data_IF_456122175188
#
_entry.id   IF_456122175188
#
_cell.length_a   1.000
_cell.length_b   1.000
_cell.length_c   1.000
_cell.angle_alpha   90.00
_cell.angle_beta   90.00
_cell.angle_gamma   90.00
#
_symmetry.space_group_name_H-M   'P 1'
#
loop_
_entity.id
_entity.type
_entity.pdbx_description
1 polymer ?
#
# COMPACT_ATOMS: atom_id res chain seq x y z
N UNK A 1 -6.33 -75.98 28.68
CA UNK A 1 -5.55 -74.81 28.71
C UNK A 1 -5.26 -73.96 28.03
N UNK A 2 -5.47 -72.66 28.64
CA UNK A 2 -5.98 -71.22 28.44
C UNK A 2 -4.30 -70.99 27.68
N UNK A 3 -4.79 -70.06 26.46
CA UNK A 3 -3.28 -70.24 25.70
C UNK A 3 -2.60 -68.34 25.80
N UNK A 4 -1.26 -68.78 25.99
CA UNK A 4 -0.64 -67.74 26.81
C UNK A 4 -0.39 -66.83 25.65
N UNK A 5 -0.46 -67.19 24.21
CA UNK A 5 0.17 -65.99 22.85
C UNK A 5 -0.52 -64.98 22.79
N UNK A 6 -1.26 -64.20 23.58
CA UNK A 6 -1.83 -63.35 23.19
C UNK A 6 -1.52 -62.51 23.47
N UNK A 7 -0.48 -62.62 25.22
CA UNK A 7 -0.57 -61.13 25.83
C UNK A 7 0.70 -60.56 25.36
N UNK A 8 1.95 -60.64 24.38
CA UNK A 8 2.72 -60.19 24.35
C UNK A 8 2.67 -59.77 22.70
N UNK A 9 1.35 -59.62 22.22
CA UNK A 9 1.05 -58.95 21.02
C UNK A 9 0.64 -57.61 21.28
N UNK A 10 0.14 -56.92 22.70
CA UNK A 10 -0.38 -55.93 23.01
C UNK A 10 0.38 -55.26 23.81
N UNK A 11 1.30 -56.08 24.26
CA UNK A 11 2.62 -55.36 24.71
C UNK A 11 3.92 -54.61 24.09
N UNK A 12 3.73 -54.69 22.57
CA UNK A 12 4.34 -54.27 21.63
C UNK A 12 3.45 -53.11 20.79
N UNK A 13 1.99 -53.41 20.91
CA UNK A 13 1.07 -52.82 20.00
C UNK A 13 1.05 -51.25 20.67
N UNK A 14 1.07 -51.45 22.33
CA UNK A 14 0.87 -49.70 22.80
C UNK A 14 1.85 -48.96 22.57
N UNK A 15 3.49 -49.52 22.85
CA UNK A 15 4.41 -48.54 22.39
C UNK A 15 4.50 -47.59 21.09
N UNK A 16 3.95 -49.08 20.13
CA UNK A 16 3.54 -48.07 18.68
C UNK A 16 2.35 -46.93 18.40
N UNK A 17 1.23 -47.33 19.38
CA UNK A 17 0.62 -46.20 19.62
C UNK A 17 1.29 -44.88 20.27
N UNK A 18 1.82 -45.13 21.17
CA UNK A 18 2.23 -44.34 21.97
C UNK A 18 3.59 -43.20 20.97
N UNK A 19 4.55 -44.09 20.18
CA UNK A 19 5.51 -43.13 19.03
C UNK A 19 4.28 -42.35 18.21
N UNK A 20 3.39 -42.95 17.74
CA UNK A 20 2.30 -42.31 16.64
C UNK A 20 1.90 -41.31 17.57
N UNK A 21 1.27 -41.26 18.93
CA UNK A 21 1.04 -39.86 19.40
C UNK A 21 1.90 -38.89 19.61
N UNK A 22 2.93 -39.48 20.08
CA UNK A 22 3.93 -38.50 20.18
C UNK A 22 4.51 -37.94 18.79
N UNK A 23 4.68 -37.94 17.85
CA UNK A 23 4.78 -37.97 16.69
C UNK A 23 3.72 -36.49 16.37
N UNK A 24 2.57 -37.48 15.87
CA UNK A 24 1.25 -36.65 15.74
C UNK A 24 1.29 -34.87 17.07
N UNK A 25 1.95 -35.31 18.23
CA UNK A 25 2.04 -34.03 19.31
C UNK A 25 3.32 -33.00 18.93
N UNK A 26 4.24 -33.54 17.92
CA UNK A 26 5.35 -33.04 17.48
C UNK A 26 4.65 -32.43 16.20
N UNK A 27 4.16 -32.17 15.26
CA UNK A 27 3.54 -32.10 13.96
C UNK A 27 2.61 -30.96 14.09
N UNK A 28 1.87 -31.04 15.51
CA UNK A 28 1.39 -29.84 15.80
C UNK A 28 2.22 -28.99 16.64
N UNK A 29 2.91 -29.29 17.48
CA UNK A 29 3.97 -28.10 17.89
C UNK A 29 4.93 -27.36 16.98
N UNK A 30 5.44 -28.29 15.60
CA UNK A 30 6.17 -27.66 14.31
C UNK A 30 5.26 -26.60 13.90
N UNK A 31 3.96 -27.29 13.26
CA UNK A 31 3.36 -26.25 12.99
C UNK A 31 2.70 -24.98 13.10
N UNK A 32 2.30 -25.06 14.67
CA UNK A 32 2.06 -23.94 15.57
C UNK A 32 3.62 -23.26 15.71
N UNK A 33 4.74 -23.41 15.69
CA UNK A 33 5.44 -22.36 15.54
C UNK A 33 6.11 -21.62 13.95
N UNK A 34 6.38 -22.63 13.36
CA UNK A 34 6.41 -22.09 12.05
C UNK A 34 5.45 -20.84 11.43
N UNK A 35 4.28 -21.00 12.41
CA UNK A 35 3.19 -19.70 11.53
C UNK A 35 3.49 -18.44 12.90
N UNK A 36 4.10 -18.82 14.03
CA UNK A 36 4.87 -17.93 14.67
C UNK A 36 5.67 -16.98 13.93
N UNK A 37 6.57 -17.28 13.61
CA UNK A 37 8.03 -16.99 12.92
C UNK A 37 7.50 -16.27 11.98
N UNK A 38 6.58 -16.81 11.18
CA UNK A 38 6.11 -15.83 9.86
C UNK A 38 5.28 -14.48 10.68
N UNK A 39 4.76 -14.18 10.98
CA UNK A 39 3.95 -12.97 12.28
C UNK A 39 5.18 -12.31 12.92
N UNK A 40 6.48 -12.90 13.57
CA UNK A 40 7.05 -12.22 14.19
C UNK A 40 8.05 -11.19 12.86
N UNK A 41 8.32 -11.82 11.90
CA UNK A 41 9.23 -11.08 10.42
C UNK A 41 8.19 -10.25 9.87
N UNK A 42 6.51 -10.01 10.08
CA UNK A 42 5.50 -9.32 9.62
C UNK A 42 5.99 -7.73 10.22
N UNK A 43 6.11 -8.13 11.89
CA UNK A 43 5.77 -7.39 12.72
C UNK A 43 7.42 -6.36 12.40
N UNK A 44 8.50 -6.77 12.38
CA UNK A 44 9.40 -6.16 12.13
C UNK A 44 9.47 -5.27 10.63
N UNK A 45 9.38 -5.79 9.81
CA UNK A 45 9.24 -4.97 8.55
C UNK A 45 8.63 -4.02 8.56
N UNK A 46 7.24 -4.05 8.66
CA UNK A 46 6.33 -2.82 8.94
C UNK A 46 6.88 -1.91 10.51
N UNK A 47 7.40 -2.46 11.41
CA UNK A 47 7.80 -1.33 11.68
C UNK A 47 9.00 -0.54 11.13
N UNK A 48 10.09 -1.61 10.69
CA UNK A 48 10.98 -0.56 9.83
C UNK A 48 10.32 -0.13 8.86
N UNK A 49 9.52 -0.35 8.25
CA UNK A 49 8.54 0.75 7.16
C UNK A 49 8.09 1.65 7.53
N UNK A 50 7.40 1.78 8.53
CA UNK A 50 6.95 2.65 8.92
C UNK A 50 8.00 4.06 9.58
N UNK A 51 9.23 3.32 10.28
CA UNK A 51 10.64 4.39 10.59
C UNK A 51 11.22 4.91 9.45
N UNK A 52 10.99 4.42 8.20
CA UNK A 52 11.52 4.96 7.03
C UNK A 52 10.31 5.89 6.39
N UNK A 53 9.70 5.60 6.48
CA UNK A 53 7.91 6.70 6.25
C UNK A 53 8.39 7.89 6.66
N UNK A 54 8.94 8.11 8.42
CA UNK A 54 8.72 8.82 9.21
C UNK A 54 9.91 10.02 9.06
N UNK A 55 11.07 8.96 9.03
CA UNK A 55 12.34 9.32 8.62
C UNK A 55 11.97 10.44 6.99
N UNK A 56 11.52 9.77 6.78
CA UNK A 56 11.44 10.71 4.87
C UNK A 56 10.47 11.75 4.98
N UNK A 57 8.93 11.66 5.74
CA UNK A 57 8.16 12.86 6.26
C UNK A 57 9.38 13.83 6.82
N UNK A 58 9.98 13.79 7.72
CA UNK A 58 10.48 14.37 8.51
C UNK A 58 11.77 15.55 7.83
N UNK A 59 12.57 14.65 6.88
CA UNK A 59 13.49 15.05 6.11
C UNK A 59 13.41 15.84 5.40
N UNK A 60 11.67 16.06 4.63
CA UNK A 60 10.79 16.70 3.80
C UNK A 60 10.44 18.13 4.75
N UNK A 61 9.69 17.98 5.71
CA UNK A 61 9.30 18.68 6.56
C UNK A 61 10.56 19.67 6.75
N UNK A 62 11.68 19.28 7.07
CA UNK A 62 12.96 20.07 7.73
C UNK A 62 13.50 20.77 6.47
N UNK A 63 13.49 20.33 5.29
CA UNK A 63 13.44 21.38 3.80
C UNK A 63 12.17 22.33 3.89
N UNK A 64 11.22 21.97 3.82
CA UNK A 64 10.40 23.51 3.94
C UNK A 64 10.17 23.73 4.76
N UNK A 65 10.74 23.37 6.07
CA UNK A 65 11.29 24.39 7.44
C UNK A 65 12.20 25.61 6.25
N UNK A 66 13.15 24.92 6.00
CA UNK A 66 14.09 25.81 5.81
C UNK A 66 13.95 26.65 4.43
N UNK A 67 13.52 26.65 3.45
CA UNK A 67 12.40 27.52 2.27
C UNK A 67 11.60 28.23 2.84
N UNK A 68 10.74 28.20 4.10
CA UNK A 68 9.62 28.76 4.52
C UNK A 68 11.02 29.69 5.48
N UNK A 69 11.52 29.49 6.56
CA UNK A 69 12.45 30.67 7.28
C UNK A 69 12.99 31.54 6.52
N UNK A 70 13.33 30.73 4.79
CA UNK A 70 14.34 32.03 4.10
C UNK A 70 13.45 33.63 3.80
N UNK A 71 14.29 34.64 4.06
CA UNK A 71 13.84 35.79 3.98
C UNK A 71 12.74 36.23 2.69
N UNK A 72 13.36 35.08 1.68
CA UNK A 72 13.01 35.64 0.35
C UNK A 72 11.64 35.04 0.33
N UNK A 73 11.55 33.86 0.88
CA UNK A 73 10.05 33.57 0.97
C UNK A 73 9.07 34.47 1.61
N UNK A 74 9.68 35.38 3.23
CA UNK A 74 8.71 35.81 3.81
C UNK A 74 8.72 36.87 3.08
N UNK A 75 9.32 37.83 2.19
CA UNK A 75 8.69 38.83 1.34
C UNK A 75 7.83 38.13 0.09
N UNK A 76 8.11 37.13 -0.47
CA UNK A 76 7.03 36.79 -1.57
C UNK A 76 5.94 36.23 -0.80
N UNK A 77 5.48 36.03 0.67
CA UNK A 77 3.95 35.87 1.39
C UNK A 77 3.78 37.62 1.11
N UNK A 78 4.62 38.32 1.79
CA UNK A 78 3.96 39.50 2.29
C UNK A 78 3.82 40.40 1.07
N UNK A 79 4.30 40.27 -0.21
CA UNK A 79 3.88 40.93 -1.39
C UNK A 79 2.45 40.27 -2.38
N UNK A 80 2.57 38.82 -2.16
CA UNK A 80 1.19 37.92 -2.26
C UNK A 80 0.03 38.73 -1.16
N UNK A 81 0.53 38.65 -0.12
CA UNK A 81 -0.88 39.32 0.91
C UNK A 81 -1.31 40.83 0.57
N UNK A 82 -0.31 41.45 0.75
CA UNK A 82 -0.26 43.03 0.13
C UNK A 82 -0.77 43.47 -1.47
N UNK A 83 -1.17 42.53 -2.11
CA UNK A 83 -1.37 42.30 -3.46
C UNK A 83 -0.09 42.82 -4.61
N UNK A 84 0.81 43.47 -4.08
CA UNK A 84 2.46 44.04 -4.41
C UNK A 84 3.00 42.89 -5.40
N UNK A 85 3.19 43.55 -6.25
CA UNK A 85 4.42 43.57 -7.29
C UNK A 85 5.39 43.89 -7.45
N UNK A 86 6.77 43.22 -8.10
CA UNK A 86 8.26 43.54 -8.04
C UNK A 86 8.69 44.44 -9.06
N UNK A 87 9.30 45.08 -8.85
CA UNK A 87 9.77 45.70 -10.17
C UNK A 87 10.07 44.92 -11.21
N UNK A 88 9.16 45.04 -12.39
CA UNK A 88 9.34 44.21 -13.38
C UNK A 88 8.02 43.38 -13.75
N UNK A 89 7.52 42.72 -12.94
CA UNK A 89 6.18 42.36 -13.09
C UNK A 89 4.73 42.67 -13.84
N UNK A 90 4.32 42.38 -14.43
CA UNK A 90 3.55 42.40 -14.70
C UNK A 90 2.01 41.90 -14.52
N UNK A 91 1.03 42.74 -13.98
CA UNK A 91 0.03 42.16 -14.16
C UNK A 91 -0.63 41.84 -15.24
N UNK A 92 -1.09 40.72 -15.35
CA UNK A 92 -2.12 40.39 -17.17
C UNK A 92 -3.53 39.98 -16.15
N UNK A 93 -4.35 41.44 -16.39
CA UNK A 93 -5.54 40.99 -15.89
C UNK A 93 -6.09 40.16 -17.23
N UNK A 94 -6.46 39.09 -17.20
CA UNK A 94 -6.99 38.76 -18.55
C UNK A 94 -8.63 39.10 -18.05
N UNK A 95 -9.43 39.26 -18.61
CA UNK A 95 -11.14 39.34 -19.08
C UNK A 95 -11.48 38.42 -18.81
N UNK A 96 -12.67 38.18 -18.05
CA UNK A 96 -12.94 36.86 -17.81
C UNK A 96 -13.80 36.37 -19.78
N UNK A 97 -12.72 35.97 -19.56
CA UNK A 97 -12.95 35.24 -21.23
C UNK A 97 -14.08 34.14 -20.79
N UNK A 98 -15.35 34.46 -21.09
CA UNK A 98 -16.62 34.50 -21.18
C UNK A 98 -16.26 32.61 -21.58
N UNK A 99 -15.86 31.66 -20.70
CA UNK A 99 -15.76 30.60 -21.24
C UNK A 99 -16.95 30.02 -22.40
N UNK A 100 -16.17 30.51 -23.60
CA UNK A 100 -16.94 29.95 -24.79
C UNK A 100 -17.12 28.70 -24.35
N UNK A 101 -18.53 28.62 -23.77
CA UNK A 101 -19.36 27.26 -23.50
C UNK A 101 -19.21 26.65 -25.18
N UNK A 102 -17.74 25.40 -25.16
CA UNK A 102 -18.08 24.58 -26.22
C UNK A 102 -18.64 23.60 -25.66
N UNK A 103 -19.94 24.02 -26.40
CA UNK A 103 -21.42 23.40 -26.08
C UNK A 103 -20.60 21.90 -26.16
N UNK A 104 -20.69 21.46 -24.54
CA UNK A 104 -20.45 19.75 -24.65
C UNK A 104 -21.58 19.11 -25.43
N UNK A 105 -21.05 19.37 -26.46
CA UNK A 105 -21.37 18.10 -27.77
C UNK A 105 -21.59 16.91 -27.08
N UNK A 106 -22.56 16.21 -27.02
CA UNK A 106 -22.64 15.24 -26.06
C UNK A 106 -22.63 13.96 -27.03
N UNK A 107 -21.38 13.36 -26.90
CA UNK A 107 -20.72 12.33 -27.98
C UNK A 107 -21.97 11.31 -27.80
N UNK A 108 -22.58 11.19 -28.36
CA UNK A 108 -23.41 9.81 -28.31
C UNK A 108 -21.96 8.71 -28.42
N UNK A 109 -22.53 8.06 -27.29
CA UNK A 109 -21.43 6.77 -27.02
C UNK A 109 -21.57 5.60 -27.81
N UNK A 110 -20.81 5.64 -29.12
CA UNK A 110 -21.09 4.63 -29.84
C UNK A 110 -20.11 3.74 -29.66
N UNK A 111 -20.43 2.82 -29.56
CA UNK A 111 -19.60 1.28 -29.39
C UNK A 111 -18.27 1.52 -30.21
N UNK A 112 -17.32 0.96 -30.09
CA UNK A 112 -15.88 0.75 -31.23
C UNK A 112 -16.44 0.08 -31.81
N UNK A 113 -17.01 -1.16 -32.18
CA UNK A 113 -17.17 -2.20 -33.22
C UNK A 113 -18.15 -1.27 -34.47
N UNK A 114 -19.28 -0.39 -33.82
CA UNK A 114 -19.73 0.21 -34.76
C UNK A 114 -19.01 1.60 -35.46
N UNK A 115 -18.29 1.91 -35.14
CA UNK A 115 -17.17 3.02 -35.45
C UNK A 115 -16.39 2.33 -37.06
N UNK A 116 -16.18 1.01 -36.51
CA UNK A 116 -15.32 0.24 -37.40
C UNK A 116 -16.07 -0.32 -38.79
N UNK A 117 -17.72 -0.56 -38.22
CA UNK A 117 -18.53 -0.91 -39.34
C UNK A 117 -18.32 0.31 -40.19
N UNK A 118 -18.76 1.05 -39.78
CA UNK A 118 -19.16 2.61 -40.50
C UNK A 118 -17.90 3.21 -41.30
N UNK A 119 -16.61 2.71 -40.65
CA UNK A 119 -15.53 2.98 -41.59
C UNK A 119 -15.25 1.88 -42.56
N UNK A 120 -15.85 0.73 -42.69
CA UNK A 120 -15.44 -0.29 -43.53
C UNK A 120 -16.95 -0.09 -44.83
N UNK A 121 -18.12 0.81 -44.48
CA UNK A 121 -19.21 0.37 -45.17
C UNK A 121 -19.38 1.96 -45.94
N UNK A 122 -18.53 2.58 -46.12
CA UNK A 122 -17.91 3.44 -46.74
C UNK A 122 -17.67 3.20 -48.42
#
# INVERSE_FOLDING_TARGET
MVNKSTRSKHEKGWYRVLILVIIWLLIISLTRDVWQIRTGFSRIAEANRRLEIEKKKNEDLKEKLGIVMTDDYKEKIIREKLNMQKEGEVLVVMPDKAFAQEEVRLVKFVPNWRKWWNLLSM
#
